data_IF_013299935709
#
_entry.id   IF_013299935709
#
_cell.length_a   1.000
_cell.length_b   1.000
_cell.length_c   1.000
_cell.angle_alpha   90.00
_cell.angle_beta   90.00
_cell.angle_gamma   90.00
#
_symmetry.space_group_name_H-M   'P 1'
#
loop_
_entity.id
_entity.type
_entity.pdbx_description
1 polymer ?
#
# COMPACT_ATOMS: atom_id res chain seq x y z
N UNK A 1 -20.43 -4.51 4.54
CA UNK A 1 -21.56 -4.48 4.12
C UNK A 1 -21.37 -4.06 2.50
N UNK A 2 -20.29 -3.38 2.31
CA UNK A 2 -20.34 -2.59 0.60
C UNK A 2 -19.19 -4.40 0.03
N UNK A 3 -18.44 -4.52 0.77
CA UNK A 3 -17.91 -5.89 0.15
C UNK A 3 -18.75 -7.21 -0.06
N UNK A 4 -19.54 -7.12 1.07
CA UNK A 4 -20.41 -8.65 0.73
C UNK A 4 -21.72 -8.41 -0.24
N UNK A 5 -21.88 -7.02 -0.76
CA UNK A 5 -23.05 -6.88 -2.09
C UNK A 5 -22.18 -6.65 -3.02
N UNK A 6 -21.08 -6.47 -3.09
CA UNK A 6 -20.50 -6.49 -4.35
C UNK A 6 -19.93 -7.61 -4.80
N UNK A 7 -19.27 -8.77 -4.01
CA UNK A 7 -18.88 -10.16 -3.73
C UNK A 7 -20.28 -11.16 -3.91
N UNK A 8 -21.39 -10.86 -3.19
CA UNK A 8 -22.45 -11.35 -4.10
C UNK A 8 -23.29 -10.95 -5.30
N UNK A 9 -23.06 -9.90 -5.88
CA UNK A 9 -23.95 -9.47 -6.65
C UNK A 9 -22.77 -9.39 -8.05
N UNK A 10 -21.28 -9.86 -8.16
CA UNK A 10 -20.65 -10.53 -8.65
C UNK A 10 -21.00 -11.45 -9.26
N UNK A 11 -20.55 -12.18 -8.01
CA UNK A 11 -21.22 -14.08 -8.26
C UNK A 11 -21.99 -14.30 -8.94
N UNK A 12 -23.65 -13.32 -9.02
CA UNK A 12 -24.33 -13.93 -9.78
C UNK A 12 -23.60 -13.32 -11.27
N UNK A 13 -23.00 -11.82 -11.85
CA UNK A 13 -22.63 -11.85 -12.91
C UNK A 13 -22.05 -12.81 -14.03
N UNK A 14 -21.00 -13.28 -12.50
CA UNK A 14 -19.99 -14.50 -13.10
C UNK A 14 -20.32 -15.90 -13.42
N UNK A 15 -21.57 -16.45 -12.84
CA UNK A 15 -21.85 -17.50 -12.69
C UNK A 15 -22.30 -18.37 -14.15
N UNK A 16 -22.00 -17.88 -15.18
CA UNK A 16 -22.14 -18.06 -16.84
C UNK A 16 -20.67 -18.26 -17.43
N UNK A 17 -19.91 -17.92 -16.99
CA UNK A 17 -18.47 -18.07 -17.22
C UNK A 17 -17.68 -18.51 -16.43
N UNK A 18 -17.52 -18.52 -15.04
CA UNK A 18 -16.93 -19.28 -14.02
C UNK A 18 -18.22 -20.03 -13.01
N UNK A 19 -18.34 -20.91 -13.69
CA UNK A 19 -19.70 -21.56 -12.34
C UNK A 19 -19.14 -22.11 -11.19
N UNK A 20 -17.99 -22.87 -11.13
CA UNK A 20 -17.60 -23.55 -9.66
C UNK A 20 -16.99 -22.57 -8.92
N UNK A 21 -16.63 -21.32 -8.83
CA UNK A 21 -15.73 -19.85 -8.37
C UNK A 21 -17.10 -19.47 -7.98
N UNK A 22 -17.78 -18.72 -9.14
CA UNK A 22 -19.11 -18.14 -8.28
C UNK A 22 -20.09 -18.92 -7.03
N UNK A 23 -20.58 -19.97 -7.43
CA UNK A 23 -21.01 -21.38 -6.33
C UNK A 23 -20.14 -20.87 -5.16
N UNK A 24 -19.34 -20.90 -5.12
CA UNK A 24 -17.97 -21.38 -3.93
C UNK A 24 -18.19 -20.13 -3.21
N UNK A 25 -17.97 -18.56 -4.28
CA UNK A 25 -18.38 -17.46 -3.16
C UNK A 25 -19.84 -17.23 -3.05
N UNK A 26 -21.01 -17.58 -3.91
CA UNK A 26 -21.96 -17.36 -3.35
C UNK A 26 -22.52 -17.49 -1.83
N UNK A 27 -22.17 -19.43 -1.93
CA UNK A 27 -22.56 -20.28 -0.90
C UNK A 27 -22.02 -19.77 0.78
N UNK A 28 -20.67 -19.43 0.28
CA UNK A 28 -19.85 -19.17 1.77
C UNK A 28 -20.29 -17.52 2.36
N UNK A 29 -20.72 -16.90 1.34
CA UNK A 29 -21.73 -15.42 1.81
C UNK A 29 -23.16 -15.57 2.04
N UNK A 30 -23.81 -16.62 1.15
CA UNK A 30 -25.35 -15.97 1.53
C UNK A 30 -25.49 -16.95 2.31
N UNK A 31 -25.40 -18.09 2.23
CA UNK A 31 -25.98 -19.54 3.10
C UNK A 31 -26.99 -20.14 1.95
N UNK A 32 -27.79 -19.49 1.22
CA UNK A 32 -28.55 -20.27 -0.02
C UNK A 32 -27.78 -20.80 -1.00
N UNK A 33 -28.49 -21.59 -1.94
CA UNK A 33 -28.62 -23.29 -2.11
C UNK A 33 -28.19 -23.47 -3.40
N UNK A 34 -27.32 -22.34 -4.38
CA UNK A 34 -26.62 -22.24 -5.40
C UNK A 34 -26.91 -20.68 -5.89
N UNK A 35 -25.81 -20.21 -6.68
CA UNK A 35 -25.68 -19.05 -7.55
C UNK A 35 -27.04 -19.35 -8.95
N UNK A 36 -26.98 -20.26 -9.21
CA UNK A 36 -27.53 -20.70 -10.25
C UNK A 36 -28.91 -20.50 -10.70
N UNK A 37 -29.64 -20.35 -9.08
CA UNK A 37 -30.75 -20.51 -8.83
C UNK A 37 -31.09 -18.73 -9.01
N UNK A 38 -30.57 -17.96 -8.43
CA UNK A 38 -30.24 -16.25 -8.45
C UNK A 38 -30.54 -15.78 -9.59
N UNK A 39 -31.84 -14.88 -9.77
CA UNK A 39 -32.03 -13.84 -10.71
C UNK A 39 -30.57 -12.87 -11.09
N UNK A 40 -31.12 -12.74 -12.51
CA UNK A 40 -29.56 -11.85 -12.84
C UNK A 40 -29.88 -10.32 -12.48
N UNK A 41 -28.60 -9.80 -11.64
CA UNK A 41 -28.98 -8.64 -10.94
C UNK A 41 -29.05 -7.06 -12.00
N UNK A 42 -29.85 -6.62 -11.49
CA UNK A 42 -30.18 -5.35 -11.91
C UNK A 42 -29.92 -3.68 -11.28
N UNK A 43 -29.49 -3.42 -12.41
CA UNK A 43 -28.63 -2.39 -11.78
C UNK A 43 -29.49 -1.46 -11.48
N UNK A 44 -29.57 -0.70 -10.06
CA UNK A 44 -30.16 0.50 -9.88
C UNK A 44 -29.75 1.48 -10.38
N UNK A 45 -30.13 2.64 -10.81
CA UNK A 45 -29.68 3.63 -11.64
C UNK A 45 -29.73 4.92 -10.62
N UNK A 46 -30.29 4.94 -9.72
CA UNK A 46 -30.15 5.70 -8.18
C UNK A 46 -28.63 5.72 -7.50
N UNK A 47 -28.13 4.50 -7.53
CA UNK A 47 -27.12 4.53 -7.11
C UNK A 47 -25.57 4.91 -7.88
N UNK A 48 -26.34 5.44 -9.00
CA UNK A 48 -24.85 5.61 -10.20
C UNK A 48 -24.96 6.90 -10.21
N UNK A 49 -23.39 7.80 -9.71
CA UNK A 49 -23.24 9.23 -9.36
C UNK A 49 -22.59 9.76 -10.47
N UNK A 50 -22.83 9.92 -11.34
CA UNK A 50 -21.71 9.98 -12.74
C UNK A 50 -20.59 10.97 -12.55
N UNK A 51 -20.92 11.70 -11.56
CA UNK A 51 -20.05 13.16 -10.92
C UNK A 51 -18.32 11.96 -10.35
N UNK A 52 -19.11 11.06 -9.18
CA UNK A 52 -18.47 10.35 -8.33
C UNK A 52 -17.50 9.93 -9.31
N UNK A 53 -17.68 8.55 -10.43
CA UNK A 53 -17.32 8.09 -11.60
C UNK A 53 -16.30 9.01 -12.18
N UNK A 54 -16.74 10.43 -12.43
CA UNK A 54 -15.54 11.11 -13.41
C UNK A 54 -14.28 11.82 -12.30
N UNK A 55 -14.77 12.18 -11.29
CA UNK A 55 -13.67 12.25 -9.71
C UNK A 55 -12.84 11.04 -9.82
N UNK A 56 -13.38 9.67 -10.01
CA UNK A 56 -12.58 8.92 -9.60
C UNK A 56 -11.67 8.36 -11.16
N UNK A 57 -12.07 8.92 -12.19
CA UNK A 57 -10.93 9.09 -13.23
C UNK A 57 -9.88 9.67 -13.55
N UNK A 58 -10.17 10.86 -12.91
CA UNK A 58 -9.39 12.25 -12.71
C UNK A 58 -8.46 11.64 -11.47
N UNK A 59 -8.60 11.20 -10.06
CA UNK A 59 -8.15 10.53 -9.57
C UNK A 59 -7.32 9.11 -10.09
N UNK A 60 -7.29 8.34 -10.68
CA UNK A 60 -6.39 7.42 -11.38
C UNK A 60 -5.40 7.98 -12.69
N UNK A 61 -6.12 8.93 -13.48
CA UNK A 61 -5.02 10.07 -14.05
C UNK A 61 -3.72 10.35 -13.12
N UNK A 62 -4.54 11.20 -11.87
CA UNK A 62 -3.44 11.66 -11.49
C UNK A 62 -2.37 10.68 -10.66
N UNK A 63 -2.81 9.72 -10.24
CA UNK A 63 -1.85 8.90 -9.02
C UNK A 63 -0.89 8.11 -10.78
N UNK A 64 -1.37 7.77 -11.92
CA UNK A 64 -0.76 7.12 -12.42
C UNK A 64 0.41 8.12 -13.19
N UNK A 65 0.17 9.36 -13.13
CA UNK A 65 1.14 10.38 -13.61
C UNK A 65 2.26 10.32 -12.28
N UNK A 66 1.42 10.42 -11.01
CA UNK A 66 2.06 10.61 -9.97
C UNK A 66 3.47 9.06 -9.50
N UNK A 67 2.73 8.10 -10.37
CA UNK A 67 3.71 6.90 -9.84
C UNK A 67 4.62 7.18 -11.17
N UNK A 68 4.50 7.32 -12.42
CA UNK A 68 5.53 7.49 -13.43
C UNK A 68 6.53 9.09 -12.81
N UNK A 69 5.76 9.94 -12.83
CA UNK A 69 7.14 10.85 -12.01
C UNK A 69 8.11 9.89 -11.15
N UNK A 70 7.35 9.42 -10.45
CA UNK A 70 8.72 8.54 -9.51
C UNK A 70 9.43 7.93 -9.90
N UNK A 71 8.96 7.24 -10.93
CA UNK A 71 9.75 6.00 -11.51
C UNK A 71 10.50 6.78 -12.30
N UNK A 72 10.33 7.72 -13.36
CA UNK A 72 11.44 8.76 -13.96
C UNK A 72 12.27 9.27 -13.30
N UNK A 73 11.97 9.96 -12.02
CA UNK A 73 13.01 9.99 -10.92
C UNK A 73 14.26 8.95 -10.15
N UNK A 74 13.60 7.62 -10.21
CA UNK A 74 14.10 6.69 -9.67
C UNK A 74 13.82 6.20 -8.33
N UNK A 75 12.93 6.63 -8.00
CA UNK A 75 12.58 7.01 -6.18
C UNK A 75 11.36 5.73 -6.22
N UNK A 76 11.36 5.04 -5.25
CA UNK A 76 10.62 3.29 -5.21
C UNK A 76 9.65 4.05 -4.29
N UNK A 77 8.85 3.47 -5.21
CA UNK A 77 6.88 4.13 -4.48
C UNK A 77 6.97 3.63 -2.36
N UNK A 78 7.48 2.81 -1.95
CA UNK A 78 7.87 2.62 -0.55
C UNK A 78 8.52 3.36 -0.03
N UNK A 79 9.24 4.33 -0.25
CA UNK A 79 9.94 5.57 0.15
C UNK A 79 9.10 6.78 -0.12
N UNK A 80 8.36 6.91 1.13
CA UNK A 80 7.01 8.12 1.23
C UNK A 80 8.30 9.44 0.59
N UNK A 81 7.16 10.17 0.46
CA UNK A 81 7.38 11.86 -0.17
C UNK A 81 6.91 12.69 0.74
N UNK A 82 6.98 14.03 0.55
CA UNK A 82 6.31 14.84 1.59
C UNK A 82 5.62 15.24 1.03
N UNK A 83 5.26 16.04 -0.43
CA UNK A 83 3.99 15.95 -0.78
C UNK A 83 3.69 16.14 -2.52
N UNK A 84 2.57 16.12 -3.06
CA UNK A 84 2.32 16.12 -4.31
C UNK A 84 1.31 17.20 -4.47
N UNK A 85 1.73 18.29 -4.99
CA UNK A 85 0.75 19.10 -5.36
C UNK A 85 0.31 18.73 -6.93
N UNK A 86 -1.07 19.80 -7.03
CA UNK A 86 -1.99 19.36 -8.06
C UNK A 86 -3.17 20.58 -8.88
N UNK A 87 -2.81 20.50 -10.19
CA UNK A 87 -3.60 22.23 -10.78
C UNK A 87 -4.91 22.26 -10.79
N UNK A 88 -5.49 22.57 -10.32
CA UNK A 88 -7.07 22.78 -11.12
C UNK A 88 -7.79 21.84 -11.73
N UNK A 89 -7.84 21.01 -10.24
CA UNK A 89 -8.95 19.83 -9.85
C UNK A 89 -9.74 19.71 -8.51
N UNK A 90 -11.22 19.81 -8.40
CA UNK A 90 -12.22 20.37 -7.85
C UNK A 90 -12.30 18.85 -7.52
N UNK A 91 -11.88 18.12 -6.21
CA UNK A 91 -11.63 16.80 -5.68
C UNK A 91 -11.95 17.10 -4.02
N UNK A 92 -12.89 16.51 -3.82
CA UNK A 92 -13.47 16.34 -2.12
C UNK A 92 -11.67 15.14 -1.60
N UNK A 93 -11.95 16.17 -0.51
CA UNK A 93 -11.05 15.32 0.03
C UNK A 93 -11.09 14.13 0.80
N UNK A 94 -11.67 13.10 0.36
CA UNK A 94 -11.92 11.44 0.69
C UNK A 94 -10.96 10.99 -0.53
N UNK A 95 -10.66 11.60 -1.93
CA UNK A 95 -10.57 10.93 -2.88
C UNK A 95 -8.91 11.55 -2.87
N UNK A 96 -8.78 13.05 -2.13
CA UNK A 96 -7.30 12.63 -2.13
C UNK A 96 -6.19 12.02 -1.15
N UNK A 97 -7.34 11.72 0.09
CA UNK A 97 -6.81 10.90 0.57
C UNK A 97 -6.40 9.72 0.18
N UNK A 98 -7.13 9.28 -1.30
CA UNK A 98 -6.71 8.03 -1.92
C UNK A 98 -5.52 8.32 -2.84
N UNK A 99 -5.43 9.52 -3.31
CA UNK A 99 -4.60 9.44 -3.88
C UNK A 99 -3.33 9.64 -3.22
N UNK A 100 -2.97 10.02 -2.06
CA UNK A 100 -2.22 10.39 -0.73
C UNK A 100 -1.93 8.57 -0.28
N UNK A 101 -2.21 8.13 -0.63
CA UNK A 101 -2.01 6.58 -0.17
C UNK A 101 -1.59 5.77 -1.43
N UNK A 102 -2.27 5.85 -2.70
CA UNK A 102 -1.30 5.40 -3.92
C UNK A 102 -0.15 5.38 -4.52
N UNK A 103 -0.10 7.06 -4.45
CA UNK A 103 1.39 7.61 -4.55
C UNK A 103 2.21 7.66 -3.29
N UNK A 104 2.21 7.29 -2.09
CA UNK A 104 2.66 7.17 -0.98
C UNK A 104 3.45 8.46 -0.53
N UNK A 105 2.29 9.97 -0.28
CA UNK A 105 3.06 10.76 -0.03
C UNK A 105 2.43 11.46 1.32
N UNK A 106 2.98 12.23 1.74
CA UNK A 106 2.17 12.84 3.04
C UNK A 106 1.14 13.80 2.97
N UNK A 107 1.34 14.83 2.05
CA UNK A 107 0.12 15.70 1.91
C UNK A 107 0.05 15.88 0.66
N UNK A 108 -1.36 15.93 0.00
CA UNK A 108 -1.52 16.37 -1.44
C UNK A 108 -2.38 18.01 -1.26
N UNK A 109 -1.91 18.53 -2.36
CA UNK A 109 -2.16 20.01 -2.04
C UNK A 109 -2.88 20.40 -3.64
N UNK A 110 -3.93 20.96 -3.50
CA UNK A 110 -4.36 21.54 -5.06
C UNK A 110 -4.34 23.40 -4.93
N UNK A 111 -3.40 23.49 -5.73
CA UNK A 111 -2.83 25.10 -6.45
C UNK A 111 -3.43 25.57 -7.38
N UNK A 112 -3.61 26.79 -7.77
CA UNK A 112 -3.93 27.58 -9.16
C UNK A 112 -2.77 27.62 -10.07
N UNK A 113 -1.37 27.91 -9.27
CA UNK A 113 -0.64 28.26 -10.05
C UNK A 113 0.93 27.49 -9.39
N UNK A 114 1.63 26.79 -10.05
CA UNK A 114 3.05 26.35 -9.76
C UNK A 114 4.41 27.20 -9.60
N UNK A 115 4.95 27.54 -8.55
CA UNK A 115 6.10 28.69 -8.81
C UNK A 115 7.06 27.65 -9.44
N UNK A 116 7.98 28.25 -10.09
CA UNK A 116 9.20 27.87 -10.98
C UNK A 116 10.28 27.05 -10.16
N UNK A 117 10.36 27.86 -8.96
CA UNK A 117 11.50 27.42 -8.06
C UNK A 117 11.11 25.85 -7.60
N UNK A 118 9.61 25.35 -7.04
CA UNK A 118 8.87 24.27 -6.33
C UNK A 118 9.34 22.94 -7.57
N UNK A 119 9.77 23.09 -8.81
CA UNK A 119 9.54 22.33 -9.96
C UNK A 119 10.46 21.23 -9.80
N UNK A 120 10.84 19.69 -9.16
CA UNK A 120 11.91 19.04 -9.45
C UNK A 120 11.56 17.79 -10.68
N UNK A 121 10.59 18.18 -10.51
CA UNK A 121 9.90 16.93 -11.54
C UNK A 121 8.65 16.98 -12.13
N UNK A 122 8.79 18.02 -13.65
CA UNK A 122 7.43 18.52 -13.69
C UNK A 122 6.88 17.22 -14.85
N UNK A 123 5.87 17.26 -15.33
CA UNK A 123 5.15 17.19 -16.61
C UNK A 123 4.55 18.38 -16.44
N UNK A 124 5.20 19.06 -17.68
CA UNK A 124 4.66 19.93 -18.01
C UNK A 124 3.74 19.71 -19.02
N UNK A 125 3.16 18.85 -19.75
CA UNK A 125 2.26 18.19 -19.88
C UNK A 125 0.93 18.06 -19.21
N UNK A 126 1.03 18.00 -17.89
CA UNK A 126 -0.28 17.02 -16.94
C UNK A 126 -0.30 18.29 -15.42
N UNK A 127 0.03 19.05 -15.23
CA UNK A 127 -0.47 19.81 -13.91
C UNK A 127 -0.44 19.23 -12.21
N UNK A 128 0.79 18.22 -12.37
CA UNK A 128 1.04 17.81 -10.83
C UNK A 128 2.81 17.87 -10.93
N UNK A 129 2.80 17.83 -9.69
CA UNK A 129 3.88 18.39 -9.19
C UNK A 129 4.72 17.47 -7.69
N UNK A 130 5.50 16.51 -7.36
CA UNK A 130 6.25 15.54 -6.94
C UNK A 130 7.41 16.74 -6.02
N UNK A 131 7.62 16.80 -4.71
CA UNK A 131 8.06 17.11 -4.11
C UNK A 131 9.07 15.96 -3.77
N UNK A 132 10.09 15.92 -4.40
CA UNK A 132 11.73 15.20 -4.39
C UNK A 132 12.67 14.69 -3.35
N UNK A 133 12.18 16.16 -2.74
CA UNK A 133 13.30 16.22 -1.40
C UNK A 133 13.26 14.83 -0.09
N UNK A 134 13.81 14.29 -0.12
CA UNK A 134 14.13 13.30 0.69
C UNK A 134 14.57 13.86 2.50
N UNK A 135 13.65 13.95 3.13
CA UNK A 135 14.24 14.89 4.81
C UNK A 135 14.61 13.14 5.16
N UNK A 136 15.25 13.52 6.43
CA UNK A 136 16.27 12.37 7.17
C UNK A 136 14.72 11.40 7.44
N UNK A 137 13.98 11.95 8.06
CA UNK A 137 12.66 11.10 8.72
C UNK A 137 11.90 10.48 7.59
N UNK A 138 11.50 10.68 6.45
CA UNK A 138 11.42 10.10 5.36
C UNK A 138 11.98 9.27 4.70
N UNK A 139 13.62 9.53 4.68
CA UNK A 139 14.54 8.14 4.51
C UNK A 139 14.41 7.02 5.97
N UNK A 140 14.37 7.25 6.78
CA UNK A 140 14.17 6.41 7.76
C UNK A 140 12.82 6.02 7.73
N UNK A 141 11.41 6.58 7.84
CA UNK A 141 10.46 5.38 7.35
C UNK A 141 10.62 4.68 6.20
N UNK A 142 10.99 5.34 4.71
CA UNK A 142 11.48 4.31 3.94
C UNK A 142 11.88 3.20 4.13
N UNK A 143 13.44 3.18 4.77
CA UNK A 143 14.09 2.46 5.41
C UNK A 143 12.64 1.18 6.47
N UNK A 144 12.07 1.66 7.23
CA UNK A 144 11.45 0.67 8.07
C UNK A 144 10.40 0.18 7.02
N UNK A 145 10.01 0.45 5.61
CA UNK A 145 8.64 0.15 4.82
C UNK A 145 9.94 -1.03 3.98
N UNK A 146 11.27 -0.92 3.92
CA UNK A 146 12.02 -2.18 2.94
C UNK A 146 11.96 -3.04 3.71
N UNK A 147 12.41 -3.16 5.25
CA UNK A 147 12.71 -3.65 6.34
C UNK A 147 11.52 -4.95 6.63
N UNK A 148 10.18 -4.06 6.74
CA UNK A 148 9.29 -5.07 7.02
C UNK A 148 8.77 -5.59 5.90
N UNK A 149 9.02 -5.37 4.31
CA UNK A 149 8.82 -6.37 3.37
C UNK A 149 10.04 -7.51 3.45
N UNK A 150 11.10 -6.92 3.82
CA UNK A 150 12.15 -8.03 3.78
C UNK A 150 11.83 -8.79 4.83
N UNK A 151 11.02 -8.59 5.86
CA UNK A 151 11.11 -9.63 7.07
C UNK A 151 9.44 -10.48 7.05
N UNK A 152 8.67 -10.38 6.22
CA UNK A 152 7.54 -10.60 5.24
C UNK A 152 8.34 -11.98 4.30
N UNK A 153 9.06 -11.48 3.43
CA UNK A 153 9.67 -12.19 2.49
C UNK A 153 10.76 -13.68 3.57
N UNK A 154 11.42 -13.24 4.09
CA UNK A 154 11.92 -14.25 5.31
C UNK A 154 10.87 -14.96 5.83
N UNK A 155 9.64 -14.66 6.55
CA UNK A 155 8.40 -15.34 6.88
C UNK A 155 8.10 -16.31 6.05
N UNK A 156 8.32 -16.03 4.50
CA UNK A 156 7.86 -16.57 4.05
C UNK A 156 8.49 -17.83 3.51
N UNK A 157 9.68 -17.52 2.99
CA UNK A 157 10.87 -18.33 3.10
C UNK A 157 11.37 -19.41 4.32
N UNK A 158 11.17 -18.88 5.56
CA UNK A 158 11.26 -19.70 6.78
C UNK A 158 9.57 -20.89 6.48
N UNK A 159 8.64 -20.57 6.20
CA UNK A 159 7.66 -21.61 5.76
C UNK A 159 6.42 -20.81 6.75
N UNK A 160 6.52 -20.30 7.85
CA UNK A 160 5.65 -19.86 8.63
C UNK A 160 4.04 -19.59 7.80
N UNK A 161 2.98 -19.86 8.87
CA UNK A 161 1.65 -19.49 8.49
C UNK A 161 1.60 -18.33 8.66
N UNK A 162 0.33 -17.48 7.76
CA UNK A 162 0.11 -16.06 7.66
C UNK A 162 -0.20 -15.75 9.22
N UNK A 163 -0.45 -16.19 10.02
CA UNK A 163 -1.32 -16.18 11.58
C UNK A 163 0.07 -16.04 12.86
N UNK A 164 1.10 -17.05 12.60
CA UNK A 164 2.35 -16.96 13.02
C UNK A 164 3.07 -15.79 13.67
N UNK A 165 3.32 -15.71 14.88
CA UNK A 165 3.79 -14.59 15.81
C UNK A 165 5.62 -14.89 15.75
N UNK A 166 5.97 -13.91 15.78
CA UNK A 166 7.92 -14.04 15.65
C UNK A 166 8.27 -13.55 16.57
N UNK A 167 9.64 -13.63 16.94
CA UNK A 167 10.64 -12.72 17.23
C UNK A 167 11.48 -12.10 16.93
N UNK A 168 11.49 -10.94 16.43
CA UNK A 168 12.89 -10.15 15.76
C UNK A 168 14.26 -9.39 16.34
N UNK A 169 15.18 -10.15 16.33
CA UNK A 169 16.31 -9.44 16.80
C UNK A 169 17.43 -8.66 15.25
N UNK A 170 17.29 -7.86 15.82
CA UNK A 170 18.61 -6.60 14.91
C UNK A 170 19.70 -6.72 15.37
N UNK A 171 20.97 -7.27 14.98
CA UNK A 171 22.67 -6.26 15.08
C UNK A 171 22.92 -5.27 16.04
N UNK A 172 22.94 -4.12 15.18
CA UNK A 172 23.06 -2.96 15.39
C UNK A 172 21.68 -1.78 15.88
N UNK A 173 22.70 -0.96 16.69
CA UNK A 173 21.39 0.40 17.12
C UNK A 173 21.15 1.04 16.11
N UNK A 174 19.95 1.01 15.31
CA UNK A 174 19.70 1.57 14.35
C UNK A 174 19.03 2.61 14.35
N UNK A 175 18.65 3.96 14.16
CA UNK A 175 17.99 4.89 14.61
C UNK A 175 16.05 4.47 13.84
N UNK A 176 16.30 3.15 13.25
CA UNK A 176 14.93 2.84 12.20
C UNK A 176 14.34 2.06 12.97
N UNK A 177 15.24 1.31 13.86
CA UNK A 177 14.88 0.09 14.84
C UNK A 177 13.57 0.74 16.21
N UNK A 178 14.96 2.26 16.36
CA UNK A 178 14.52 2.75 17.95
C UNK A 178 13.26 3.82 17.72
N UNK A 179 13.29 4.35 16.31
CA UNK A 179 11.87 5.30 16.13
C UNK A 179 10.24 4.06 15.39
N UNK A 180 11.04 3.31 14.78
CA UNK A 180 9.57 2.53 13.88
C UNK A 180 9.56 1.28 14.27
N UNK A 181 9.79 0.77 15.61
CA UNK A 181 10.21 -0.59 16.12
C UNK A 181 8.62 -1.38 16.25
N UNK A 182 7.52 -0.28 16.88
CA UNK A 182 6.65 -0.58 16.61
C UNK A 182 5.48 -1.16 15.81
N UNK A 183 5.44 -0.58 14.62
CA UNK A 183 5.28 -0.13 13.33
C UNK A 183 6.10 -1.88 12.85
N UNK A 184 7.40 -1.84 12.82
CA UNK A 184 7.41 -3.24 12.31
C UNK A 184 7.12 -4.28 13.19
N UNK A 185 6.97 -4.29 14.01
CA UNK A 185 6.34 -5.62 15.04
C UNK A 185 5.05 -5.39 14.95
N UNK A 186 3.91 -4.64 14.86
CA UNK A 186 2.29 -4.64 14.07
C UNK A 186 2.75 -5.57 12.44
N UNK A 187 2.94 -4.69 11.67
CA UNK A 187 3.28 -5.05 10.29
C UNK A 187 3.65 -6.45 9.90
N UNK A 188 4.69 -6.76 10.77
CA UNK A 188 5.31 -8.59 11.07
C UNK A 188 4.94 -9.53 11.77
N UNK A 189 3.65 -9.23 12.45
CA UNK A 189 3.07 -9.93 13.63
C UNK A 189 4.51 -10.01 14.40
N UNK A 190 5.13 -9.98 14.93
CA UNK A 190 5.88 -9.78 15.85
C UNK A 190 5.87 -9.47 17.56
N UNK A 191 5.82 -10.45 17.93
CA UNK A 191 5.91 -10.24 19.85
C UNK A 191 6.81 -9.04 19.79
N UNK A 192 8.13 -9.11 19.52
CA UNK A 192 9.07 -7.97 20.31
C UNK A 192 10.05 -8.07 19.11
N UNK A 193 10.66 -6.93 18.90
CA UNK A 193 11.56 -6.66 18.50
C UNK A 193 12.93 -5.94 19.30
N UNK A 194 13.98 -6.60 19.42
CA UNK A 194 15.00 -6.81 20.51
C UNK A 194 16.67 -6.62 19.70
N UNK A 195 17.11 -6.19 20.70
CA UNK A 195 18.98 -5.78 19.75
C UNK A 195 19.35 -7.28 20.24
N UNK A 196 19.60 -7.76 19.42
CA UNK A 196 20.68 -8.83 19.55
C UNK A 196 21.78 -8.69 20.33
N UNK A 197 21.83 -9.47 21.67
CA UNK A 197 22.95 -9.28 22.89
C UNK A 197 23.79 -10.23 23.10
N UNK A 198 23.39 -11.82 22.13
CA UNK A 198 24.08 -12.75 22.46
C UNK A 198 23.49 -13.60 21.22
N UNK A 199 24.09 -14.61 21.12
CA UNK A 199 24.33 -15.86 20.03
C UNK A 199 22.67 -16.63 20.54
N UNK A 200 21.83 -15.94 20.06
CA UNK A 200 20.25 -16.70 20.31
C UNK A 200 20.24 -17.11 19.13
N UNK A 201 19.29 -18.77 19.45
CA UNK A 201 18.86 -19.65 18.79
C UNK A 201 17.90 -19.04 17.76
N UNK A 202 18.24 -19.02 16.29
CA UNK A 202 17.71 -17.88 15.45
C UNK A 202 17.06 -18.97 14.44
N UNK A 203 15.82 -18.95 13.61
CA UNK A 203 15.58 -20.27 12.63
C UNK A 203 16.13 -19.11 11.00
N UNK A 204 15.98 -18.07 11.02
CA UNK A 204 16.72 -17.58 9.80
C UNK A 204 17.11 -16.51 10.31
N UNK A 205 18.42 -16.26 9.58
CA UNK A 205 19.60 -15.08 9.83
C UNK A 205 19.75 -14.34 8.29
N UNK A 206 19.40 -12.82 7.82
CA UNK A 206 19.73 -12.12 6.68
C UNK A 206 20.58 -10.58 7.14
N UNK A 207 21.41 -10.46 5.93
CA UNK A 207 21.84 -9.29 5.66
C UNK A 207 21.00 -8.64 4.80
N UNK A 208 20.36 -7.74 4.94
CA UNK A 208 19.65 -6.52 4.18
C UNK A 208 20.22 -5.61 4.06
N UNK A 209 20.74 -5.34 2.02
CA UNK A 209 21.26 -4.03 1.97
C UNK A 209 19.98 -2.75 1.51
N UNK A 210 19.74 -1.73 2.27
CA UNK A 210 18.99 -1.12 1.78
C UNK A 210 19.50 0.31 2.04
N UNK A 211 19.46 0.92 0.51
CA UNK A 211 20.61 1.50 -0.25
C UNK A 211 21.86 1.52 0.35
N UNK A 212 22.78 2.57 1.29
CA UNK A 212 23.75 2.43 1.86
C UNK A 212 24.21 1.56 2.99
N UNK A 213 23.20 1.11 3.57
CA UNK A 213 23.04 0.68 4.99
C UNK A 213 22.87 -0.81 4.68
N UNK A 214 23.32 -1.53 5.64
CA UNK A 214 23.03 -2.89 5.80
C UNK A 214 22.52 -3.50 7.19
N UNK A 215 21.94 -3.73 7.23
CA UNK A 215 20.81 -4.79 8.50
C UNK A 215 20.65 -5.89 8.63
N UNK A 216 21.21 -6.26 9.81
CA UNK A 216 21.49 -7.75 9.99
C UNK A 216 20.18 -7.76 10.93
N UNK A 217 19.49 -9.10 10.07
CA UNK A 217 18.11 -9.31 10.81
C UNK A 217 17.98 -10.79 10.53
N UNK A 218 17.48 -11.08 12.49
CA UNK A 218 16.81 -12.44 12.39
C UNK A 218 15.43 -12.75 12.92
N UNK A 219 14.90 -14.06 12.61
CA UNK A 219 13.93 -13.98 13.10
C UNK A 219 13.40 -15.44 13.85
N UNK A 220 12.27 -15.63 14.40
CA UNK A 220 12.37 -16.86 15.17
C UNK A 220 10.73 -17.18 15.34
N UNK A 221 9.86 -18.21 15.13
CA UNK A 221 8.70 -18.02 15.79
C UNK A 221 8.83 -18.46 17.47
#
# INVERSE_FOLDING_TARGET
>A
QTLYYVLTELSKVMAPFTPFIAEEIYKNLTEEESVHLADFPIAKKELIDEKINSDMLSVREIVNIGLQLRAKSGVKVRQPLSELRIKNYDLKEELLEIIKEEVNVKSVKIEETFEADDIKADSSLENICLDLEITPELKLEGQARELIRHIQEMRKEAGYEVDNRIKIWYAEKNPVFLKFGDLIARETLADQVLLKSSAEDTDLEKEIKIGEDVFAVSIKR
#
